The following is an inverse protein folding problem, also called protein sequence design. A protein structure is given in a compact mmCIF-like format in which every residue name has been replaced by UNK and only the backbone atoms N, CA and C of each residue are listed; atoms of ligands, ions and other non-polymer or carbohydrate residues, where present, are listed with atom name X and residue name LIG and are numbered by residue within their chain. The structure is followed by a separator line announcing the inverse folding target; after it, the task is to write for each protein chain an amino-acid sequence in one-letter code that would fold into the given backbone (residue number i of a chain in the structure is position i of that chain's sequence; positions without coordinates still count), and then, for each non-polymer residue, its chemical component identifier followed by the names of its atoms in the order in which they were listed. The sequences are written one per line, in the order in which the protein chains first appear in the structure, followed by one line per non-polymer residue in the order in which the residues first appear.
data_IF_098416551391
#
_entry.id   IF_098416551391
#
_cell.length_a   1.000
_cell.length_b   1.000
_cell.length_c   1.000
_cell.angle_alpha   90.00
_cell.angle_beta   90.00
_cell.angle_gamma   90.00
#
_symmetry.space_group_name_H-M   'P 1'
#
loop_
_entity.id
_entity.type
_entity.pdbx_description
1 polymer ?
#
# COMPACT_ATOMS: atom_id res chain seq x y z
N UNK A 1 -40.20 -1.65 8.29
CA UNK A 1 -39.76 -1.92 6.72
C UNK A 1 -37.42 -1.82 6.56
N UNK A 2 -37.41 -0.65 7.34
CA UNK A 2 -35.53 -0.37 7.43
C UNK A 2 -35.41 -1.67 7.91
N UNK A 3 -35.73 -2.01 9.37
CA UNK A 3 -35.20 -3.38 9.92
C UNK A 3 -35.01 -4.36 9.66
N UNK A 4 -36.06 -4.93 8.62
CA UNK A 4 -36.65 -6.11 7.37
C UNK A 4 -35.35 -5.74 6.34
N UNK A 5 -35.25 -4.67 5.80
CA UNK A 5 -34.33 -4.33 4.79
C UNK A 5 -33.09 -4.63 5.60
N UNK A 6 -32.65 -4.37 6.67
CA UNK A 6 -31.41 -4.71 7.22
C UNK A 6 -31.13 -6.15 6.93
N UNK A 7 -31.96 -7.20 7.97
CA UNK A 7 -32.21 -8.69 7.99
C UNK A 7 -31.29 -8.97 6.31
N UNK A 8 -32.14 -8.51 5.57
CA UNK A 8 -32.21 -9.26 4.00
C UNK A 8 -30.82 -8.72 3.71
N UNK A 9 -30.34 -7.93 4.12
CA UNK A 9 -28.78 -7.15 3.33
C UNK A 9 -27.28 -7.93 4.43
N UNK A 10 -27.91 -8.24 5.56
CA UNK A 10 -26.81 -8.99 6.33
C UNK A 10 -27.05 -9.90 5.57
N UNK A 11 -27.76 -10.93 5.82
CA UNK A 11 -28.08 -12.65 5.53
C UNK A 11 -28.03 -12.80 4.09
N UNK A 12 -28.18 -11.53 2.80
CA UNK A 12 -27.31 -11.98 2.09
C UNK A 12 -25.62 -12.08 1.78
N UNK A 13 -25.03 -11.44 2.71
CA UNK A 13 -23.72 -10.92 3.00
C UNK A 13 -23.15 -12.32 3.35
N UNK A 14 -23.69 -12.36 4.48
CA UNK A 14 -22.98 -13.91 5.25
C UNK A 14 -23.19 -15.14 4.74
N UNK A 15 -24.56 -15.40 3.65
CA UNK A 15 -24.48 -16.62 2.97
C UNK A 15 -23.39 -16.74 1.38
N UNK A 16 -23.01 -15.47 1.58
CA UNK A 16 -21.84 -15.51 0.29
C UNK A 16 -21.16 -16.45 -0.26
N UNK A 17 -20.39 -16.34 0.92
CA UNK A 17 -19.13 -17.70 1.57
C UNK A 17 -18.95 -17.93 3.04
N UNK A 18 -19.40 -19.33 3.03
CA UNK A 18 -20.02 -20.60 3.79
C UNK A 18 -18.67 -21.37 4.24
N UNK A 19 -18.53 -21.40 5.48
CA UNK A 19 -17.66 -22.65 5.70
C UNK A 19 -17.88 -23.96 6.46
N UNK A 20 -18.39 -25.00 6.22
CA UNK A 20 -18.29 -26.37 7.23
C UNK A 20 -17.45 -27.33 7.26
N UNK A 21 -16.36 -26.95 8.26
CA UNK A 21 -15.38 -27.96 8.84
C UNK A 21 -15.47 -28.90 9.66
N UNK A 22 -16.99 -29.09 10.41
CA UNK A 22 -17.09 -29.99 11.53
C UNK A 22 -16.43 -29.34 12.91
N UNK A 23 -15.89 -28.26 13.08
CA UNK A 23 -15.32 -27.19 14.30
C UNK A 23 -16.30 -26.23 14.34
N UNK A 24 -17.43 -26.03 15.57
CA UNK A 24 -18.41 -25.20 15.52
C UNK A 24 -18.09 -23.94 15.48
N UNK A 25 -16.69 -24.12 16.65
CA UNK A 25 -16.21 -22.61 16.65
C UNK A 25 -15.17 -22.37 15.42
N UNK A 26 -14.65 -22.46 14.81
CA UNK A 26 -14.09 -22.01 13.12
C UNK A 26 -15.35 -21.42 12.57
N UNK A 27 -16.22 -22.59 11.99
CA UNK A 27 -17.71 -22.06 11.20
C UNK A 27 -18.23 -21.02 11.54
N UNK A 28 -18.82 -20.34 13.37
CA UNK A 28 -18.77 -19.06 13.42
C UNK A 28 -17.90 -18.16 13.37
N UNK A 29 -16.66 -18.37 13.20
CA UNK A 29 -15.48 -17.48 13.17
C UNK A 29 -15.76 -16.60 12.14
N UNK A 30 -15.64 -17.86 10.46
CA UNK A 30 -15.50 -17.67 9.29
C UNK A 30 -16.80 -17.07 8.63
N UNK A 31 -17.85 -17.98 9.43
CA UNK A 31 -18.99 -17.65 8.51
C UNK A 31 -19.68 -16.23 9.51
N UNK A 32 -19.81 -15.44 10.67
CA UNK A 32 -19.98 -14.88 11.29
C UNK A 32 -19.19 -13.60 11.64
N UNK A 33 -18.28 -13.74 12.23
CA UNK A 33 -17.67 -12.77 12.72
C UNK A 33 -16.43 -12.31 11.88
N UNK A 34 -15.93 -12.85 11.28
CA UNK A 34 -14.94 -12.29 9.56
C UNK A 34 -15.45 -11.38 8.69
N UNK A 35 -16.85 -11.96 8.57
CA UNK A 35 -17.66 -11.28 7.17
C UNK A 35 -18.04 -10.08 7.75
N UNK A 36 -18.69 -10.14 9.13
CA UNK A 36 -18.75 -9.19 9.69
C UNK A 36 -17.77 -7.83 10.09
N UNK A 37 -16.33 -8.43 10.50
CA UNK A 37 -15.66 -7.40 10.60
C UNK A 37 -14.95 -7.17 9.63
N UNK A 38 -14.73 -7.81 8.15
CA UNK A 38 -14.27 -7.07 7.35
C UNK A 38 -15.49 -6.17 6.27
N UNK A 39 -16.77 -6.27 6.91
CA UNK A 39 -17.40 -5.43 6.37
C UNK A 39 -17.42 -3.88 7.26
N UNK A 40 -17.49 -4.09 8.38
CA UNK A 40 -16.75 -2.83 9.45
C UNK A 40 -15.83 -1.97 9.13
N UNK A 41 -14.77 -3.00 9.05
CA UNK A 41 -13.64 -2.70 7.84
C UNK A 41 -13.73 -1.69 6.90
N UNK A 42 -14.71 -2.26 5.65
CA UNK A 42 -14.08 -1.80 4.78
C UNK A 42 -15.40 -0.54 4.56
N UNK A 43 -16.57 -0.04 5.51
CA UNK A 43 -17.07 0.80 5.47
C UNK A 43 -16.35 1.74 6.21
N UNK A 44 -15.53 1.59 7.44
CA UNK A 44 -14.79 2.57 8.05
C UNK A 44 -13.15 2.66 7.94
N UNK A 45 -12.52 2.09 7.13
CA UNK A 45 -11.33 2.07 6.59
C UNK A 45 -10.36 2.35 7.48
N UNK A 46 -10.35 2.24 8.64
CA UNK A 46 -10.26 2.30 9.66
C UNK A 46 -9.69 3.88 10.53
N UNK A 47 -10.88 4.79 9.91
CA UNK A 47 -11.48 5.78 10.19
C UNK A 47 -12.23 4.96 11.73
N UNK A 48 -11.74 4.93 12.27
CA UNK A 48 -12.25 3.84 13.84
C UNK A 48 -13.53 4.16 14.56
N UNK A 49 -13.18 5.21 15.36
CA UNK A 49 -13.83 5.75 15.87
C UNK A 49 -14.07 7.40 16.25
N UNK A 50 -14.91 8.27 16.89
CA UNK A 50 -14.57 9.70 17.32
C UNK A 50 -13.48 9.64 18.26
N UNK A 51 -13.36 9.23 19.01
CA UNK A 51 -12.70 9.09 20.24
C UNK A 51 -10.93 8.68 19.34
N UNK A 52 -10.86 8.02 18.79
CA UNK A 52 -9.37 7.77 17.72
C UNK A 52 -9.18 9.14 16.73
N UNK A 53 -9.66 9.39 15.61
CA UNK A 53 -9.90 9.82 15.14
C UNK A 53 -10.35 11.14 14.69
N UNK A 54 -11.29 11.48 15.82
CA UNK A 54 -12.36 12.86 15.70
C UNK A 54 -13.22 12.66 14.59
N UNK A 55 -13.91 13.99 14.17
CA UNK A 55 -15.04 13.80 13.38
C UNK A 55 -14.22 14.69 12.30
N UNK A 56 -12.81 15.19 11.80
CA UNK A 56 -12.31 15.60 11.22
C UNK A 56 -11.95 14.44 9.87
N UNK A 57 -11.20 13.68 10.53
CA UNK A 57 -10.14 12.46 9.77
C UNK A 57 -11.19 12.02 9.02
N UNK A 58 -10.05 11.65 7.81
CA UNK A 58 -10.93 10.76 6.39
C UNK A 58 -10.38 9.40 6.68
N UNK A 59 -11.54 8.60 5.29
CA UNK A 59 -10.83 7.53 5.55
C UNK A 59 -9.42 7.29 4.71
N UNK A 60 -8.30 6.68 4.66
CA UNK A 60 -7.34 6.20 4.03
C UNK A 60 -7.02 5.69 2.92
N UNK A 61 -6.43 6.52 2.34
CA UNK A 61 -6.48 6.25 0.80
C UNK A 61 -5.58 4.99 0.66
N UNK A 62 -4.42 4.49 1.18
CA UNK A 62 -3.77 3.14 1.48
C UNK A 62 -4.99 1.84 1.75
N UNK A 63 -5.43 2.04 2.93
CA UNK A 63 -6.68 1.31 3.89
C UNK A 63 -7.47 1.01 3.33
N UNK A 64 -8.00 2.00 2.59
CA UNK A 64 -9.41 1.36 2.06
C UNK A 64 -9.11 0.63 0.72
N UNK A 65 -7.72 0.80 0.16
CA UNK A 65 -7.45 -0.28 -0.74
C UNK A 65 -7.33 -2.26 0.20
N UNK A 66 -5.84 -1.72 0.89
CA UNK A 66 -5.98 -3.27 1.95
C UNK A 66 -7.28 -4.11 2.10
N UNK A 67 -7.92 -2.68 2.85
CA UNK A 67 -9.84 -3.03 3.21
C UNK A 67 -10.47 -4.05 1.57
N UNK A 68 -10.42 -3.55 0.82
CA UNK A 68 -11.09 -4.13 -0.55
C UNK A 68 -10.44 -4.76 -0.89
N UNK A 69 -9.07 -5.42 -1.04
CA UNK A 69 -8.72 -6.60 -1.44
C UNK A 69 -9.01 -8.28 -0.10
N UNK A 70 -9.54 -7.71 1.31
CA UNK A 70 -9.77 -8.76 1.97
C UNK A 70 -11.06 -9.08 1.37
N UNK A 71 -11.69 -8.11 1.14
CA UNK A 71 -13.36 -8.54 1.07
C UNK A 71 -14.30 -7.95 -0.11
N UNK A 72 -13.54 -8.03 -1.42
CA UNK A 72 -13.71 -8.09 -3.03
C UNK A 72 -14.83 -8.75 -3.08
N UNK A 73 -14.77 -10.02 -2.99
CA UNK A 73 -15.68 -11.05 -3.29
C UNK A 73 -16.76 -11.43 -2.62
N UNK A 74 -17.10 -10.57 -1.95
CA UNK A 74 -18.51 -10.12 -0.66
C UNK A 74 -19.33 -8.84 -1.39
N UNK A 75 -18.35 -7.76 -1.92
CA UNK A 75 -18.92 -6.83 -2.06
C UNK A 75 -18.43 -5.99 -3.51
N UNK A 76 -18.15 -6.72 -4.60
CA UNK A 76 -17.76 -6.64 -6.10
C UNK A 76 -18.54 -5.09 -6.65
N UNK A 77 -19.54 -4.92 -6.09
CA UNK A 77 -19.93 -3.67 -6.75
C UNK A 77 -19.99 -2.43 -5.73
N UNK A 78 -19.57 -2.36 -4.52
CA UNK A 78 -19.07 -1.71 -3.81
C UNK A 78 -17.79 -1.55 -3.91
N UNK A 79 -17.00 -2.06 -4.32
CA UNK A 79 -15.42 -2.16 -4.63
C UNK A 79 -15.04 -1.33 -5.64
N UNK A 80 -15.68 -2.03 -6.85
CA UNK A 80 -15.79 -1.28 -7.97
C UNK A 80 -15.92 0.47 -7.59
N UNK A 81 -16.77 0.76 -7.12
CA UNK A 81 -17.33 2.02 -6.84
C UNK A 81 -16.09 2.78 -5.92
N UNK A 82 -15.77 2.31 -4.56
CA UNK A 82 -14.75 2.38 -4.02
C UNK A 82 -13.37 2.64 -4.51
N UNK A 83 -12.96 2.03 -5.82
CA UNK A 83 -12.03 1.78 -6.46
C UNK A 83 -12.30 3.70 -7.25
N UNK A 84 -13.08 3.41 -7.73
CA UNK A 84 -13.63 4.56 -8.89
C UNK A 84 -13.21 6.11 -7.55
N UNK A 85 -13.82 6.21 -6.93
CA UNK A 85 -14.24 7.35 -5.52
C UNK A 85 -12.40 7.66 -4.87
N UNK A 86 -11.70 6.28 -4.98
CA UNK A 86 -10.26 6.44 -4.29
C UNK A 86 -9.41 7.26 -5.43
N UNK A 87 -9.33 6.78 -6.95
CA UNK A 87 -8.80 6.96 -8.07
C UNK A 87 -8.86 8.40 -8.36
N UNK A 88 -10.40 9.04 -8.21
CA UNK A 88 -10.46 10.49 -8.04
C UNK A 88 -9.83 11.61 -7.05
N UNK A 89 -9.08 11.02 -6.41
CA UNK A 89 -8.82 11.81 -5.51
C UNK A 89 -6.72 11.56 -5.82
N UNK A 90 -6.27 10.78 -6.53
CA UNK A 90 -5.10 10.88 -7.11
C UNK A 90 -5.02 12.35 -7.80
N UNK A 91 -3.39 12.71 -7.43
CA UNK A 91 -3.55 14.06 -7.82
C UNK A 91 -2.51 13.76 -9.71
N UNK A 92 -2.56 14.56 -11.07
CA UNK A 92 -2.00 14.00 -12.24
C UNK A 92 -0.52 14.12 -12.58
N UNK A 93 0.42 14.14 -10.91
CA UNK A 93 1.69 13.72 -11.09
C UNK A 93 1.58 12.38 -10.76
N UNK A 94 0.84 11.72 -9.95
CA UNK A 94 0.36 10.33 -10.01
C UNK A 94 0.39 10.09 -8.06
N UNK A 95 0.71 11.23 -7.65
CA UNK A 95 0.58 11.18 -6.01
C UNK A 95 -0.59 11.11 -6.01
N UNK A 96 -1.01 10.69 -4.30
CA UNK A 96 -2.50 11.03 -3.86
C UNK A 96 -2.81 11.84 -2.69
N UNK A 97 -4.09 11.95 -2.55
CA UNK A 97 -4.18 12.53 -0.96
C UNK A 97 -4.31 10.71 0.23
N UNK A 98 -3.58 11.03 0.72
CA UNK A 98 -3.60 10.11 2.20
C UNK A 98 -4.72 9.72 2.34
N UNK A 99 -5.62 10.90 2.47
CA UNK A 99 -7.35 10.46 3.34
C UNK A 99 -8.19 11.28 2.52
N UNK A 100 -9.15 10.47 1.96
CA UNK A 100 -10.41 11.22 1.35
C UNK A 100 -11.82 11.08 2.64
N UNK A 101 -13.18 12.29 2.34
CA UNK A 101 -13.71 12.29 2.88
C UNK A 101 -14.99 11.20 2.50
N UNK A 102 -15.53 10.80 3.51
CA UNK A 102 -16.27 9.64 2.67
C UNK A 102 -17.63 9.91 2.08
N UNK A 103 -17.92 10.93 2.73
CA UNK A 103 -19.14 11.74 2.50
C UNK A 103 -19.20 12.53 1.19
N UNK A 104 -18.16 13.60 1.28
CA UNK A 104 -17.78 13.96 -0.50
C UNK A 104 -17.31 13.76 -1.51
N UNK A 105 -16.75 12.74 -0.85
CA UNK A 105 -15.86 11.93 -2.02
C UNK A 105 -14.14 12.60 -2.40
N UNK A 106 -14.09 13.65 -1.43
CA UNK A 106 -13.45 14.76 -2.02
C UNK A 106 -11.78 14.04 -0.69
N UNK A 107 -10.18 14.44 -1.44
CA UNK A 107 -9.44 14.62 -0.67
C UNK A 107 -9.29 15.67 0.11
N UNK A 108 -8.79 14.79 1.32
CA UNK A 108 -8.26 15.28 2.77
C UNK A 108 -7.12 17.16 2.39
N UNK A 109 -7.66 18.03 2.99
CA UNK A 109 -6.36 18.68 2.12
C UNK A 109 -5.59 18.96 3.79
N UNK A 110 -6.06 18.86 4.68
CA UNK A 110 -5.56 19.01 5.95
C UNK A 110 -4.76 17.93 6.32
N UNK A 111 -4.60 17.32 5.94
CA UNK A 111 -3.57 15.34 5.66
C UNK A 111 -2.68 15.62 4.67
N UNK A 112 -3.25 16.12 3.51
CA UNK A 112 -2.30 16.27 2.05
C UNK A 112 -2.11 15.27 1.50
N UNK A 113 -0.79 15.06 1.13
CA UNK A 113 -0.60 13.47 0.31
C UNK A 113 1.11 13.96 0.83
N UNK A 114 2.05 13.26 -0.62
CA UNK A 114 3.37 12.78 -0.14
C UNK A 114 3.91 11.94 0.42
N UNK A 115 2.87 10.67 0.88
CA UNK A 115 3.15 9.40 1.37
C UNK A 115 3.49 8.78 -0.14
N UNK A 116 4.67 7.96 -0.52
CA UNK A 116 5.21 7.62 -2.01
C UNK A 116 4.72 6.19 -2.12
N UNK A 117 4.00 5.54 -1.16
CA UNK A 117 3.61 4.26 -1.15
C UNK A 117 2.24 4.37 -1.44
N UNK A 118 1.23 5.31 -1.77
CA UNK A 118 -0.03 5.59 -1.90
C UNK A 118 -0.28 4.85 -2.86
N UNK A 119 -0.22 5.48 -4.11
CA UNK A 119 0.04 5.63 -5.95
C UNK A 119 -0.32 3.77 -6.15
N UNK A 120 0.67 3.19 -5.13
CA UNK A 120 1.53 1.54 -5.45
C UNK A 120 -0.37 0.86 -5.27
N UNK A 121 -0.49 1.66 -3.86
CA UNK A 121 -2.02 0.65 -3.51
C UNK A 121 -3.55 0.32 -4.66
N UNK A 122 -3.69 1.65 -4.96
CA UNK A 122 -4.40 1.71 -6.29
C UNK A 122 -4.59 0.25 -7.17
N UNK A 123 -3.31 0.44 -7.87
CA UNK A 123 -2.88 -1.04 -8.42
C UNK A 123 -3.49 -2.01 -7.86
N UNK A 124 -2.77 -2.21 -6.62
CA UNK A 124 -3.07 -3.76 -6.09
C UNK A 124 -4.27 -4.36 -5.60
N UNK A 125 -5.51 -2.59 -5.32
CA UNK A 125 -6.74 -3.22 -4.81
C UNK A 125 -7.43 -3.19 -6.23
N UNK A 126 -6.94 -2.36 -7.42
CA UNK A 126 -7.78 -2.77 -9.05
C UNK A 126 -7.56 -4.03 -9.36
N UNK A 127 -6.17 -4.22 -9.45
CA UNK A 127 -5.85 -5.90 -9.47
C UNK A 127 -6.52 -6.83 -9.03
N UNK A 128 -6.93 -6.87 -7.51
CA UNK A 128 -7.33 -8.04 -7.02
C UNK A 128 -8.92 -7.61 -7.23
N UNK A 129 -9.52 -6.25 -7.50
CA UNK A 129 -11.19 -6.43 -8.26
C UNK A 129 -10.75 -7.16 -9.14
N UNK A 130 -10.30 -7.05 -10.02
CA UNK A 130 -9.91 -7.36 -11.80
C UNK A 130 -10.03 -9.03 -11.56
N UNK A 131 -9.32 -9.64 -10.82
CA UNK A 131 -8.81 -11.35 -10.18
C UNK A 131 -10.23 -11.55 -10.05
N UNK A 132 -10.70 -11.21 -9.29
CA UNK A 132 -11.83 -11.95 -8.58
C UNK A 132 -13.40 -11.91 -9.45
N UNK A 133 -13.61 -10.81 -10.14
CA UNK A 133 -14.78 -10.15 -11.02
C UNK A 133 -14.57 -10.68 -12.52
N UNK A 134 -13.59 -10.72 -13.31
CA UNK A 134 -13.00 -10.60 -14.36
C UNK A 134 -13.66 -9.37 -14.75
N UNK A 135 -13.98 -7.99 -14.50
CA UNK A 135 -14.23 -7.19 -14.91
C UNK A 135 -13.53 -6.15 -15.14
N UNK A 136 -12.96 -6.25 -16.76
CA UNK A 136 -11.86 -5.37 -17.13
C UNK A 136 -12.58 -3.79 -17.64
N UNK A 137 -13.73 -3.98 -17.70
CA UNK A 137 -14.64 -2.69 -17.97
C UNK A 137 -14.22 -1.54 -16.71
N UNK A 138 -13.74 -1.48 -15.64
CA UNK A 138 -13.34 -0.95 -15.01
C UNK A 138 -12.20 -0.26 -15.14
N UNK A 139 -11.23 -0.63 -15.82
CA UNK A 139 -10.29 0.02 -16.52
C UNK A 139 -10.71 1.33 -17.88
N UNK A 140 -11.97 1.48 -18.05
CA UNK A 140 -12.46 2.29 -19.29
C UNK A 140 -13.13 3.81 -18.60
N UNK A 141 -13.22 3.30 -17.29
CA UNK A 141 -14.27 4.29 -16.00
C UNK A 141 -13.44 5.60 -16.56
N UNK A 142 -14.24 7.07 -16.94
CA UNK A 142 -13.75 8.24 -17.05
C UNK A 142 -13.53 8.66 -15.64
N UNK A 143 -12.14 8.57 -15.06
CA UNK A 143 -11.90 9.58 -13.55
C UNK A 143 -11.70 10.69 -13.36
N UNK A 144 -11.77 11.80 -12.98
CA UNK A 144 -10.98 13.17 -13.15
C UNK A 144 -9.79 12.70 -11.96
N UNK A 145 -8.98 14.02 -11.80
CA UNK A 145 -7.89 13.82 -11.16
C UNK A 145 -8.17 15.06 -9.98
N UNK A 146 -7.94 15.06 -8.65
CA UNK A 146 -7.92 16.25 -7.33
C UNK A 146 -9.50 15.99 -7.18
N UNK A 147 -10.40 15.34 -7.88
CA UNK A 147 -12.00 15.62 -7.68
C UNK A 147 -12.75 16.49 -8.89
N UNK A 148 -11.60 17.15 -10.16
CA UNK A 148 -11.81 18.33 -11.10
C UNK A 148 -12.16 17.85 -11.70
N UNK A 149 -13.33 18.36 -12.28
CA UNK A 149 -14.24 18.46 -13.53
C UNK A 149 -13.60 18.70 -14.44
N UNK A 150 -13.36 17.96 -16.08
CA UNK A 150 -12.61 17.84 -17.08
C UNK A 150 -11.01 17.97 -17.22
N UNK A 151 -10.88 17.12 -16.10
CA UNK A 151 -9.64 16.55 -15.85
C UNK A 151 -9.71 14.79 -16.14
N UNK A 152 -11.12 14.33 -16.39
CA UNK A 152 -11.13 12.77 -16.55
C UNK A 152 -10.24 11.89 -17.67
N UNK A 153 -9.68 10.90 -16.98
CA UNK A 153 -8.87 10.19 -17.80
C UNK A 153 -9.29 8.86 -17.78
N UNK A 154 -8.99 7.45 -18.49
CA UNK A 154 -9.56 6.39 -18.13
C UNK A 154 -8.86 5.54 -16.39
N UNK A 155 -8.80 4.76 -15.96
CA UNK A 155 -9.03 4.35 -14.60
C UNK A 155 -7.43 3.52 -14.61
N UNK A 156 -7.50 3.10 -16.09
CA UNK A 156 -6.47 2.68 -16.78
C UNK A 156 -4.93 3.73 -16.67
N UNK A 157 -5.44 4.99 -17.04
CA UNK A 157 -4.42 6.03 -16.83
C UNK A 157 -3.76 6.55 -15.96
N UNK A 158 -4.70 6.54 -14.97
CA UNK A 158 -4.76 6.48 -13.25
C UNK A 158 -3.76 5.40 -12.52
N UNK A 159 -3.52 4.35 -13.48
CA UNK A 159 -3.18 3.24 -12.50
C UNK A 159 -1.61 3.33 -13.15
N UNK A 160 -1.31 3.45 -14.68
CA UNK A 160 0.06 3.63 -15.64
C UNK A 160 0.56 5.09 -14.74
N UNK A 161 -0.07 6.40 -14.19
CA UNK A 161 0.32 7.76 -13.64
C UNK A 161 1.52 7.06 -12.38
N UNK A 162 0.42 5.91 -11.67
CA UNK A 162 0.94 5.76 -10.13
C UNK A 162 2.14 4.97 -10.38
N UNK A 163 2.29 4.18 -11.64
CA UNK A 163 3.45 3.40 -11.33
C UNK A 163 4.68 4.54 -11.62
N UNK A 164 3.91 4.99 -12.78
CA UNK A 164 5.38 6.49 -13.08
C UNK A 164 5.62 7.54 -11.99
N UNK A 165 4.75 7.57 -11.13
CA UNK A 165 5.10 8.70 -10.07
C UNK A 165 6.14 8.00 -9.04
N UNK A 166 5.92 6.49 -8.85
CA UNK A 166 7.26 5.61 -8.04
C UNK A 166 8.88 5.82 -9.34
N UNK A 167 8.87 5.91 -10.60
CA UNK A 167 10.01 6.00 -11.17
C UNK A 167 10.70 7.06 -11.68
N UNK A 168 9.80 8.00 -11.46
CA UNK A 168 9.78 9.25 -11.87
C UNK A 168 10.52 10.00 -10.20
N UNK A 169 10.47 9.32 -9.03
CA UNK A 169 10.62 9.72 -7.40
C UNK A 169 11.61 8.71 -6.98
N UNK A 170 12.64 8.26 -7.47
CA UNK A 170 14.22 7.46 -7.03
C UNK A 170 14.90 8.25 -6.49
N UNK A 171 15.49 8.05 -5.41
CA UNK A 171 16.79 8.18 -5.07
C UNK A 171 18.12 7.77 -5.25
N UNK A 172 18.93 8.41 -4.85
CA UNK A 172 20.77 8.23 -5.06
C UNK A 172 20.75 6.10 -5.20
N UNK A 173 20.73 5.74 -4.55
CA UNK A 173 20.36 4.04 -4.90
C UNK A 173 19.51 3.83 -5.83
N UNK A 174 18.79 4.39 -7.03
CA UNK A 174 17.40 3.96 -7.73
C UNK A 174 15.94 3.16 -6.73
N UNK A 175 16.33 3.92 -5.72
CA UNK A 175 15.27 3.12 -4.63
C UNK A 175 14.34 4.36 -5.02
N UNK A 176 13.03 3.73 -4.60
CA UNK A 176 11.69 5.10 -4.32
C UNK A 176 11.71 6.02 -3.53
N UNK A 177 12.17 6.91 -3.28
CA UNK A 177 11.65 8.20 -2.57
C UNK A 177 10.63 7.70 -1.71
N UNK A 178 10.92 7.93 -0.09
CA UNK A 178 9.65 7.70 0.86
C UNK A 178 9.23 8.73 1.19
N UNK A 179 8.55 9.77 0.56
CA UNK A 179 8.65 11.20 0.99
C UNK A 179 8.19 11.91 2.01
N UNK A 180 6.70 12.10 2.50
CA UNK A 180 6.80 12.29 3.89
C UNK A 180 7.23 10.69 4.93
N UNK A 181 6.56 9.91 4.94
CA UNK A 181 6.55 8.31 4.95
C UNK A 181 5.88 7.46 4.45
N UNK A 182 6.53 6.51 4.28
CA UNK A 182 5.75 4.76 3.82
C UNK A 182 4.17 4.45 4.69
N UNK A 183 4.30 3.19 4.56
CA UNK A 183 2.85 2.48 5.06
C UNK A 183 3.18 2.78 6.99
N UNK A 184 4.60 2.95 7.13
CA UNK A 184 4.66 3.05 8.47
C UNK A 184 4.77 4.93 8.58
N UNK A 185 3.73 5.80 9.00
CA UNK A 185 3.51 6.70 9.05
C UNK A 185 4.42 8.11 10.10
N UNK A 186 5.06 7.07 10.89
CA UNK A 186 5.79 7.71 11.87
C UNK A 186 7.41 8.17 11.43
N UNK A 187 7.37 6.99 10.29
CA UNK A 187 8.93 7.04 10.01
C UNK A 187 9.26 7.94 8.99
N UNK A 188 9.61 8.99 9.64
CA UNK A 188 9.63 10.45 9.19
C UNK A 188 11.53 11.03 8.85
N UNK A 189 11.52 10.39 7.96
CA UNK A 189 13.31 10.62 7.34
C UNK A 189 13.67 11.66 7.08
N UNK A 190 12.56 12.44 6.65
CA UNK A 190 12.91 14.06 5.60
C UNK A 190 12.62 15.38 6.81
N UNK A 191 11.49 14.77 8.14
CA UNK A 191 11.62 15.94 8.69
C UNK A 191 12.44 16.87 9.30
N UNK A 192 13.44 16.20 10.41
CA UNK A 192 13.82 16.94 10.92
C UNK A 192 13.51 17.40 12.14
N UNK A 193 11.95 17.60 12.70
CA UNK A 193 12.01 18.68 13.84
C UNK A 193 12.14 17.70 14.80
N UNK A 194 12.54 18.96 16.19
CA UNK A 194 12.63 18.59 17.61
C UNK A 194 11.62 18.19 17.76
N UNK A 195 10.47 18.67 17.21
CA UNK A 195 8.97 18.11 17.73
C UNK A 195 7.73 17.26 17.38
N UNK A 196 8.06 15.79 17.94
CA UNK A 196 7.53 14.86 17.38
C UNK A 196 6.31 14.90 16.39
N UNK A 197 5.50 15.84 17.02
CA UNK A 197 4.19 15.99 16.59
C UNK A 197 3.83 16.45 15.16
N UNK A 198 5.24 17.09 14.83
CA UNK A 198 5.13 17.72 13.53
C UNK A 198 6.04 16.96 12.48
N UNK A 199 6.49 15.99 12.88
CA UNK A 199 7.50 15.06 12.06
C UNK A 199 6.92 14.52 10.68
N UNK A 200 5.80 14.29 10.87
CA UNK A 200 4.97 13.79 9.51
C UNK A 200 4.45 15.38 9.04
N UNK A 201 4.53 16.11 9.42
CA UNK A 201 3.85 17.29 8.50
C UNK A 201 4.82 17.91 7.12
N UNK A 202 6.02 17.61 6.85
CA UNK A 202 6.62 17.96 6.03
C UNK A 202 7.81 16.60 6.04
N UNK A 203 7.94 17.07 4.09
CA UNK A 203 8.80 16.54 3.33
C UNK A 203 10.27 16.99 2.74
N UNK A 204 9.76 18.26 3.35
CA UNK A 204 11.36 19.89 2.61
C UNK A 204 11.64 20.32 3.96
N UNK A 205 11.75 20.02 5.01
CA UNK A 205 12.05 20.75 6.55
C UNK A 205 13.52 21.14 5.98
N UNK A 206 14.43 20.90 5.33
CA UNK A 206 15.74 21.76 5.21
C UNK A 206 15.59 22.55 3.77
N UNK A 207 14.36 22.72 3.25
CA UNK A 207 14.61 22.99 1.52
C UNK A 207 15.09 22.89 0.61
N UNK A 208 15.82 21.30 1.03
CA UNK A 208 16.66 20.37 -0.15
C UNK A 208 15.76 19.34 -0.62
N UNK A 209 14.35 19.26 -0.45
CA UNK A 209 12.98 18.05 -0.77
C UNK A 209 13.59 17.10 -0.27
N UNK A 210 12.82 16.10 -0.43
CA UNK A 210 13.02 14.50 -0.05
C UNK A 210 14.12 14.05 -0.70
N UNK A 211 14.61 13.28 0.32
CA UNK A 211 15.96 12.18 -0.23
C UNK A 211 16.11 10.91 0.32
N UNK A 212 15.41 10.49 1.47
CA UNK A 212 15.37 9.22 1.48
C UNK A 212 14.48 8.45 1.13
N UNK A 213 15.18 7.18 0.97
CA UNK A 213 14.54 5.81 0.61
C UNK A 213 14.17 4.68 0.77
N UNK A 214 13.00 4.02 0.45
CA UNK A 214 12.02 2.87 1.14
C UNK A 214 12.13 1.80 0.26
N UNK A 215 12.77 0.94 1.08
CA UNK A 215 13.17 -0.96 0.53
C UNK A 215 11.25 -1.45 0.80
N UNK A 216 10.67 -0.73 1.93
CA UNK A 216 9.12 -1.29 1.61
C UNK A 216 8.73 -1.14 0.52
N UNK A 217 8.49 0.03 0.03
CA UNK A 217 8.04 0.92 -1.55
C UNK A 217 8.54 0.26 -2.25
N UNK A 218 9.94 0.06 -2.39
CA UNK A 218 10.14 -0.91 -3.53
C UNK A 218 9.57 -2.26 -3.67
N UNK A 219 9.91 -2.80 -2.51
CA UNK A 219 9.30 -4.10 -2.66
C UNK A 219 7.81 -4.21 -3.03
N UNK A 220 7.52 -3.32 -2.78
CA UNK A 220 5.63 -3.04 -3.04
C UNK A 220 5.17 -2.76 -4.18
N UNK A 221 6.49 -2.07 -5.10
CA UNK A 221 6.60 -1.26 -6.36
C UNK A 221 6.73 -2.69 -7.32
N UNK A 222 7.68 -3.62 -6.77
CA UNK A 222 8.38 -4.63 -7.55
C UNK A 222 6.82 -6.02 -7.30
N UNK A 223 6.09 -6.13 -6.53
CA UNK A 223 4.86 -6.86 -6.44
C UNK A 223 3.22 -5.86 -7.28
N UNK A 224 3.66 -4.95 -7.30
CA UNK A 224 2.54 -4.21 -8.01
C UNK A 224 2.96 -4.06 -9.56
N UNK A 225 4.02 -3.99 -9.81
CA UNK A 225 4.47 -3.98 -11.09
C UNK A 225 4.25 -5.09 -11.64
N UNK A 226 4.32 -6.11 -11.34
CA UNK A 226 4.44 -7.70 -11.39
C UNK A 226 2.78 -7.91 -11.95
N UNK A 227 2.20 -7.25 -11.09
CA UNK A 227 0.68 -7.55 -11.28
C UNK A 227 0.00 -6.32 -12.43
N UNK A 228 0.87 -4.96 -12.26
CA UNK A 228 0.27 -4.78 -13.73
C UNK A 228 1.11 -5.10 -15.57
N UNK A 229 1.88 -6.03 -15.32
CA UNK A 229 2.56 -6.38 -16.55
C UNK A 229 1.56 -7.38 -16.91
N UNK A 230 1.27 -8.43 -15.50
CA UNK A 230 0.34 -9.09 -16.44
C UNK A 230 -1.54 -8.53 -16.28
N UNK A 231 -1.60 -7.55 -16.25
CA UNK A 231 -2.83 -6.87 -16.46
C UNK A 231 -2.51 -6.64 -17.93
N UNK A 232 -1.78 -5.66 -17.91
CA UNK A 232 -1.54 -5.10 -19.40
C UNK A 232 -1.25 -6.29 -20.41
N UNK A 233 -0.37 -7.49 -20.13
CA UNK A 233 -0.55 -8.63 -21.08
C UNK A 233 -1.44 -9.11 -21.37
N UNK A 234 -2.63 -9.34 -20.52
CA UNK A 234 -4.11 -9.87 -20.73
C UNK A 234 -4.87 -8.62 -21.29
N UNK A 235 -4.74 -7.54 -20.96
CA UNK A 235 -5.60 -6.41 -21.98
C UNK A 235 -4.96 -6.42 -23.28
N UNK A 236 -3.79 -6.77 -23.66
CA UNK A 236 -3.36 -6.96 -24.86
C UNK A 236 -4.01 -8.37 -25.62
N UNK A 237 -4.11 -9.37 -24.99
CA UNK A 237 -5.30 -10.47 -25.56
C UNK A 237 -6.50 -9.87 -25.63
N UNK A 238 -7.13 -9.51 -24.89
CA UNK A 238 -8.79 -9.36 -24.72
C UNK A 238 -8.82 -8.32 -25.81
N UNK A 239 -7.87 -7.16 -26.31
CA UNK A 239 -8.16 -6.39 -27.52
C UNK A 239 -7.69 -6.82 -28.79
N UNK A 240 -6.92 -7.88 -28.85
CA UNK A 240 -7.13 -8.82 -30.13
C UNK A 240 -8.32 -9.75 -30.31
N UNK A 241 -9.06 -10.35 -29.56
CA UNK A 241 -10.04 -10.91 -29.45
C UNK A 241 -11.22 -9.84 -29.45
N UNK A 242 -11.57 -8.61 -29.44
CA UNK A 242 -12.37 -7.85 -29.58
C UNK A 242 -12.55 -7.35 -30.84
N UNK A 243 -14.01 -6.98 -30.98
CA UNK A 243 -14.67 -6.89 -32.31
C UNK A 243 -14.22 -5.29 -32.45
N UNK A 244 -13.64 -4.36 -32.05
CA UNK A 244 -13.47 -3.12 -31.92
C UNK A 244 -11.78 -2.84 -32.03
N UNK A 245 -11.00 -4.37 -31.48
CA UNK A 245 -9.91 -4.24 -31.73
C UNK A 245 -8.67 -3.21 -30.51
N UNK A 246 -10.18 -2.97 -29.52
CA UNK A 246 -9.41 -2.25 -28.61
C UNK A 246 -10.03 -2.50 -27.24
N UNK A 247 -9.56 -2.22 -26.16
CA UNK A 247 -10.45 -1.67 -24.85
C UNK A 247 -9.94 -0.51 -24.30
N UNK A 248 -10.60 -0.34 -23.25
CA UNK A 248 -10.15 0.97 -22.50
C UNK A 248 -9.55 2.08 -23.71
N UNK A 249 -9.49 2.21 -24.73
CA UNK A 249 -9.19 2.70 -25.71
C UNK A 249 -7.90 2.82 -26.08
N UNK A 250 -7.41 1.22 -25.87
CA UNK A 250 -5.78 1.15 -26.58
C UNK A 250 -5.79 -0.31 -27.24
N UNK A 251 -4.78 -0.50 -28.26
CA UNK A 251 -4.92 -1.20 -28.69
C UNK A 251 -4.00 -2.47 -28.31
N UNK A 252 -3.60 -3.64 -28.72
CA UNK A 252 -2.75 -4.88 -28.24
C UNK A 252 -1.45 -4.09 -28.06
N UNK A 253 -1.18 -3.81 -29.45
CA UNK A 253 0.13 -3.36 -29.45
C UNK A 253 0.88 -2.02 -28.60
N UNK A 254 -0.48 -1.25 -27.60
CA UNK A 254 0.00 -0.16 -26.84
C UNK A 254 0.20 -0.90 -25.52
N UNK A 255 -0.86 -2.10 -25.16
CA UNK A 255 -0.38 -2.76 -24.11
C UNK A 255 1.11 -3.23 -24.14
N UNK A 256 0.82 -4.39 -24.79
CA UNK A 256 2.62 -4.86 -25.17
C UNK A 256 3.54 -4.39 -24.97
N UNK A 257 3.46 -2.67 -25.74
CA UNK A 257 4.86 -2.00 -24.72
C UNK A 257 4.57 -1.36 -24.00
N UNK A 258 3.91 -1.39 -23.17
CA UNK A 258 3.69 -0.66 -22.00
C UNK A 258 3.72 -1.94 -20.91
N UNK A 259 3.19 -2.92 -21.50
CA UNK A 259 3.78 -4.14 -20.23
C UNK A 259 5.47 -4.66 -20.37
N UNK A 260 6.12 -3.97 -21.88
CA UNK A 260 7.46 -4.75 -21.82
C UNK A 260 8.45 -3.02 -21.07
N UNK A 261 7.73 -2.39 -21.27
CA UNK A 261 8.19 -0.93 -20.31
C UNK A 261 8.39 -0.96 -18.76
N UNK A 262 7.08 -1.45 -18.31
CA UNK A 262 7.31 -1.58 -16.95
C UNK A 262 7.97 -3.05 -15.99
N UNK A 263 8.22 -3.99 -17.30
CA UNK A 263 8.97 -5.49 -16.53
C UNK A 263 10.21 -4.58 -16.79
N UNK A 264 10.83 -3.54 -18.05
CA UNK A 264 12.30 -3.04 -17.66
C UNK A 264 12.51 -2.78 -16.12
N UNK A 265 11.46 -1.73 -15.50
CA UNK A 265 11.29 -0.93 -14.87
C UNK A 265 11.33 -2.02 -13.44
N UNK A 266 10.70 -2.81 -13.29
CA UNK A 266 10.32 -3.61 -12.54
C UNK A 266 12.08 -4.84 -11.66
N UNK A 267 12.37 -5.00 -13.14
CA UNK A 267 13.74 -5.94 -13.06
C UNK A 267 14.99 -4.86 -12.60
N UNK A 268 14.93 -3.45 -12.96
CA UNK A 268 15.61 -2.83 -11.89
C UNK A 268 15.59 -2.19 -11.00
N UNK A 269 14.65 -2.16 -10.62
CA UNK A 269 13.82 -2.26 -9.03
C UNK A 269 14.54 -3.57 -8.19
N UNK A 270 14.32 -4.53 -9.08
CA UNK A 270 14.61 -6.05 -8.16
C UNK A 270 16.25 -6.03 -8.28
N UNK A 271 17.09 -5.08 -8.98
CA UNK A 271 18.25 -5.26 -9.41
C UNK A 271 18.92 -4.28 -8.28
N UNK A 272 18.28 -3.14 -7.87
CA UNK A 272 18.71 -2.11 -7.03
C UNK A 272 18.57 -2.32 -5.54
N UNK A 273 17.37 -3.09 -5.13
CA UNK A 273 17.04 -3.67 -4.02
C UNK A 273 18.23 -4.87 -3.63
N UNK A 274 18.55 -5.77 -4.51
CA UNK A 274 19.74 -6.96 -4.26
C UNK A 274 20.63 -6.06 -4.58
N UNK A 275 21.43 -5.13 -4.72
CA UNK A 275 22.70 -4.38 -4.74
C UNK A 275 22.79 -3.38 -3.57
N UNK A 276 21.76 -2.91 -3.06
CA UNK A 276 21.59 -1.33 -2.19
C UNK A 276 20.86 -2.11 -0.98
N UNK A 277 19.90 -2.73 -1.14
CA UNK A 277 18.58 -3.09 -0.37
C UNK A 277 18.96 -4.33 1.09
N UNK A 278 20.04 -4.96 0.80
CA UNK A 278 20.71 -6.50 1.33
C UNK A 278 21.65 -6.09 2.12
N UNK A 279 21.47 -6.59 3.66
CA UNK A 279 22.10 -6.61 4.65
C UNK A 279 23.07 -7.55 5.28
N UNK A 280 23.02 -8.89 4.10
CA UNK A 280 23.72 -10.00 4.26
C UNK A 280 22.51 -10.98 4.57
N UNK A 281 22.09 -10.55 6.03
CA UNK A 281 21.00 -11.86 6.50
C UNK A 281 19.57 -11.35 6.43
N UNK A 282 19.18 -9.74 5.94
CA UNK A 282 17.73 -9.63 5.73
C UNK A 282 17.90 -8.39 4.97
N UNK A 283 16.69 -7.63 4.79
CA UNK A 283 16.53 -6.43 3.89
C UNK A 283 16.68 -5.13 4.71
N UNK A 284 17.24 -4.03 4.50
CA UNK A 284 17.63 -3.17 4.86
C UNK A 284 16.01 -2.23 5.01
N UNK A 285 15.59 -1.32 5.96
CA UNK A 285 14.25 -0.89 6.07
C UNK A 285 14.36 0.80 5.11
N UNK A 286 15.13 1.48 4.93
CA UNK A 286 15.51 2.45 4.27
C UNK A 286 16.34 3.07 4.44
N UNK A 287 17.42 4.47 3.17
CA UNK A 287 18.35 5.03 3.44
C UNK A 287 17.58 6.72 4.17
N UNK A 288 18.52 6.83 5.22
CA UNK A 288 17.90 8.35 5.48
C UNK A 288 18.29 9.44 4.54
N UNK A 289 17.69 10.73 5.13
CA UNK A 289 18.28 11.64 4.37
C UNK A 289 19.61 11.79 4.28
N UNK A 290 20.74 11.41 4.71
CA UNK A 290 22.00 11.90 4.84
C UNK A 290 22.77 10.69 3.76
N UNK A 291 21.29 9.07 3.20
CA UNK A 291 22.33 8.22 3.05
C UNK A 291 22.92 7.16 3.81
N UNK A 292 22.55 7.39 5.42
CA UNK A 292 23.04 6.21 6.23
C UNK A 292 22.12 5.17 6.30
N UNK A 293 22.04 3.93 6.19
CA UNK A 293 21.38 2.41 6.32
C UNK A 293 20.51 2.43 7.85
N UNK A 294 18.82 2.54 7.26
CA UNK A 294 18.45 2.27 8.05
C UNK A 294 17.65 0.96 7.99
N UNK A 295 17.37 -0.01 9.40
CA UNK A 295 17.10 -1.53 9.59
C UNK A 295 18.39 -2.22 9.03
N UNK A 296 19.80 -1.87 9.51
CA UNK A 296 21.26 -2.84 9.11
C UNK A 296 21.80 -3.36 10.60
N UNK A 297 22.23 -4.59 10.74
CA UNK A 297 23.20 -4.84 11.65
C UNK A 297 24.26 -3.64 12.27
N UNK A 298 24.69 -2.79 11.58
CA UNK A 298 25.62 -1.54 11.91
C UNK A 298 24.58 -0.58 13.00
N UNK A 299 23.29 -0.57 13.20
CA UNK A 299 22.54 0.13 13.72
C UNK A 299 22.80 -0.48 15.33
N UNK A 300 22.64 0.71 15.77
CA UNK A 300 22.78 -0.04 17.58
C UNK A 300 20.87 -0.02 17.96
N UNK A 301 20.06 0.95 16.89
CA UNK A 301 18.35 0.26 17.74
C UNK A 301 17.95 0.05 16.24
N UNK A 302 16.79 -0.25 15.99
CA UNK A 302 15.99 -0.51 14.54
C UNK A 302 16.63 -1.11 13.63
N UNK A 303 17.75 -2.41 13.94
CA UNK A 303 17.74 -3.10 13.33
C UNK A 303 17.74 -3.73 11.88
N UNK A 304 16.21 -4.29 12.35
CA UNK A 304 15.68 -5.04 11.42
C UNK A 304 14.51 -4.75 11.59
N UNK A 305 13.49 -4.61 10.33
CA UNK A 305 12.02 -4.09 10.49
C UNK A 305 11.30 -4.97 9.23
N UNK A 306 9.85 -5.23 9.61
CA UNK A 306 9.04 -6.26 9.36
C UNK A 306 8.56 -6.42 7.76
N UNK A 307 8.74 -4.63 7.71
CA UNK A 307 7.96 -4.18 6.55
C UNK A 307 9.02 -4.35 5.49
N UNK A 308 10.09 -4.45 5.48
CA UNK A 308 10.75 -4.59 4.00
C UNK A 308 11.05 -6.07 3.91
N UNK A 309 11.09 -6.85 5.02
CA UNK A 309 11.27 -8.47 4.73
C UNK A 309 9.89 -9.17 4.59
N UNK A 310 8.83 -8.40 4.55
CA UNK A 310 7.47 -8.91 3.77
C UNK A 310 7.30 -8.42 2.39
N UNK A 311 7.64 -7.60 2.42
CA UNK A 311 7.19 -6.67 0.51
C UNK A 311 8.67 -6.84 0.01
N UNK A 312 9.53 -7.21 0.13
CA UNK A 312 10.63 -7.76 -0.78
C UNK A 312 10.76 -9.27 -1.06
N UNK A 313 10.46 -10.10 -0.12
CA UNK A 313 10.05 -11.44 0.16
C UNK A 313 8.42 -11.98 -0.98
N UNK A 314 7.71 -11.32 -0.76
CA UNK A 314 6.51 -11.28 -1.88
C UNK A 314 6.87 -10.97 -2.94
N UNK A 315 7.44 -9.80 -2.86
CA UNK A 315 8.16 -10.10 -4.69
C UNK A 315 9.09 -10.82 -5.12
N UNK A 316 9.51 -11.43 -4.08
CA UNK A 316 10.60 -12.14 -4.61
C UNK A 316 12.02 -11.96 -5.09
N UNK A 317 11.84 -11.08 -4.42
CA UNK A 317 13.99 -10.60 -4.69
C UNK A 317 14.34 -11.34 -3.87
N UNK A 318 15.27 -11.91 -5.26
CA UNK A 318 16.69 -12.56 -4.49
C UNK A 318 15.96 -14.31 -4.37
N UNK A 319 14.84 -14.71 -4.38
CA UNK A 319 14.24 -15.99 -4.28
C UNK A 319 15.21 -17.03 -4.90
N UNK A 320 15.58 -16.69 -5.77
CA UNK A 320 16.29 -18.02 -6.31
C UNK A 320 17.68 -17.77 -5.70
N UNK A 321 18.47 -17.11 -4.97
CA UNK A 321 19.54 -16.80 -4.47
C UNK A 321 19.26 -16.95 -3.01
N UNK A 322 18.40 -17.36 -2.29
CA UNK A 322 17.95 -17.95 -0.93
C UNK A 322 17.68 -16.89 -0.39
N UNK A 323 17.88 -15.33 -0.99
CA UNK A 323 17.74 -13.87 -0.06
C UNK A 323 16.44 -14.22 1.17
N UNK A 324 15.09 -13.92 -0.05
CA UNK A 324 13.71 -14.71 0.71
C UNK A 324 14.13 -15.27 1.93
N UNK A 325 14.53 -16.48 2.13
CA UNK A 325 14.30 -17.34 3.17
C UNK A 325 15.52 -17.15 3.83
N UNK A 326 16.33 -16.37 3.99
CA UNK A 326 17.02 -15.70 4.42
C UNK A 326 16.45 -14.61 5.83
N UNK A 327 16.03 -13.79 4.81
CA UNK A 327 14.80 -12.55 5.81
C UNK A 327 13.98 -12.98 6.55
N UNK A 328 12.63 -14.11 6.08
CA UNK A 328 12.56 -14.74 6.91
C UNK A 328 12.38 -15.43 8.20
N UNK A 329 13.61 -16.10 7.80
CA UNK A 329 14.78 -16.52 9.16
C UNK A 329 15.24 -15.63 10.53
N UNK A 330 15.36 -14.53 9.44
CA UNK A 330 16.23 -13.03 10.61
C UNK A 330 14.84 -12.48 10.92
N UNK A 331 13.91 -12.73 10.56
CA UNK A 331 12.61 -12.22 10.94
C UNK A 331 11.72 -12.85 12.32
N UNK A 332 11.88 -14.06 11.90
CA UNK A 332 11.35 -14.94 13.30
C UNK A 332 12.27 -14.77 14.05
N UNK A 333 14.32 -14.88 13.70
CA UNK A 333 15.30 -15.09 14.77
C UNK A 333 14.66 -13.89 15.62
N UNK A 334 14.48 -12.83 15.43
CA UNK A 334 14.85 -11.43 15.48
C UNK A 334 13.62 -10.68 16.13
N UNK A 335 12.07 -10.61 15.40
CA UNK A 335 11.07 -10.35 15.79
C UNK A 335 10.08 -10.91 16.80
N UNK A 336 10.38 -12.14 16.52
CA UNK A 336 9.43 -13.26 16.88
C UNK A 336 9.34 -13.40 18.79
N UNK A 337 8.34 -13.09 19.65
CA UNK A 337 7.99 -13.22 20.80
C UNK A 337 7.03 -13.75 21.13
N UNK A 338 6.26 -14.04 22.09
CA UNK A 338 5.58 -14.80 22.57
C UNK A 338 4.30 -14.71 22.19
N UNK A 339 3.88 -13.36 21.72
CA UNK A 339 2.50 -12.51 21.23
C UNK A 339 2.78 -12.60 19.43
N UNK A 340 3.50 -12.59 19.19
CA UNK A 340 3.49 -12.61 17.96
C UNK A 340 4.84 -11.32 17.36
N UNK A 341 5.39 -11.31 15.90
CA UNK A 341 5.90 -10.82 15.37
C UNK A 341 6.01 -8.77 15.83
N UNK A 342 7.22 -8.34 16.31
CA UNK A 342 7.12 -6.70 16.62
C UNK A 342 7.63 -5.74 15.20
N UNK A 343 7.10 -5.02 15.30
CA UNK A 343 7.54 -4.37 13.69
C UNK A 343 9.15 -4.12 13.75
N UNK A 344 9.92 -3.71 14.35
CA UNK A 344 10.81 -3.17 14.47
C UNK A 344 12.10 -3.73 15.61
N UNK A 345 13.19 -4.19 15.75
CA UNK A 345 14.00 -4.23 16.98
C UNK A 345 15.49 -4.30 16.61
N UNK A 346 16.26 -3.98 17.69
CA UNK A 346 15.80 -3.30 18.95
C UNK A 346 14.93 -2.14 19.24
N UNK A 347 13.78 -1.86 19.68
CA UNK A 347 13.29 -1.18 19.70
C UNK A 347 14.22 0.84 20.21
N UNK A 348 13.90 2.09 19.48
CA UNK A 348 14.13 3.06 20.26
C UNK A 348 14.28 3.73 21.04
N UNK A 349 14.98 3.70 22.32
CA UNK A 349 14.92 4.01 23.81
C UNK A 349 14.94 5.97 23.70
N UNK A 350 15.34 6.38 22.82
CA UNK A 350 15.20 8.09 22.98
C UNK A 350 14.99 8.61 21.70
N UNK A 351 14.41 9.65 21.58
CA UNK A 351 13.75 10.68 20.44
C UNK A 351 14.94 10.77 19.71
N UNK A 352 15.70 10.49 18.35
CA UNK A 352 15.83 10.61 17.10
C UNK A 352 15.52 11.26 16.13
N UNK A 353 15.61 12.53 16.04
CA UNK A 353 15.06 13.57 14.78
C UNK A 353 15.41 13.46 13.36
N UNK A 354 16.65 12.50 13.21
CA UNK A 354 16.61 11.92 11.66
C UNK A 354 16.09 11.08 11.91
N UNK A 355 15.24 9.96 12.37
CA UNK A 355 14.06 8.97 12.64
C UNK A 355 12.19 9.36 12.14
N UNK A 356 12.23 10.69 13.01
CA UNK A 356 10.72 11.43 12.88
C UNK A 356 10.52 10.64 14.55
N UNK A 357 8.66 10.47 14.35
CA UNK A 357 7.77 10.29 15.17
C UNK A 357 8.33 8.95 15.77
N UNK A 358 8.39 7.87 15.04
CA UNK A 358 8.55 6.40 15.66
C UNK A 358 9.19 6.10 16.48
N UNK A 359 10.63 7.33 16.70
CA UNK A 359 11.49 7.41 18.00
C UNK A 359 10.83 8.07 19.23
N UNK A 360 9.70 8.19 19.18
CA UNK A 360 8.93 9.21 20.41
C UNK A 360 8.09 8.37 20.78
N UNK A 361 7.76 7.27 20.61
CA UNK A 361 7.21 6.46 21.37
C UNK A 361 7.68 5.56 22.16
N UNK A 362 7.28 5.21 23.37
CA UNK A 362 7.97 4.08 24.31
C UNK A 362 8.02 2.86 23.57
N UNK A 363 8.95 1.99 23.91
CA UNK A 363 9.16 1.10 23.65
C UNK A 363 8.17 -0.06 23.31
N UNK A 364 7.43 -1.50 22.03
CA UNK A 364 6.72 -1.62 22.48
C UNK A 364 4.85 -0.92 22.26
N UNK A 365 5.43 0.01 21.61
CA UNK A 365 4.37 0.70 21.55
C UNK A 365 3.96 1.49 20.01
N UNK A 366 2.91 1.24 19.40
CA UNK A 366 2.48 1.48 17.99
C UNK A 366 3.91 1.30 17.09
N UNK A 367 3.97 1.54 15.98
CA UNK A 367 5.27 1.95 15.64
C UNK A 367 6.67 1.29 15.93
N UNK A 368 7.05 1.58 17.51
CA UNK A 368 8.18 1.53 17.91
C UNK A 368 8.02 0.03 18.41
N UNK A 369 8.38 -0.80 18.00
CA UNK A 369 8.57 -2.46 18.49
C UNK A 369 7.50 -3.21 18.75
N UNK A 370 6.33 -2.33 18.28
CA UNK A 370 4.85 -2.98 19.19
C UNK A 370 4.64 -4.11 17.99
N UNK A 371 3.89 -4.45 18.36
CA UNK A 371 3.04 -5.76 17.19
C UNK A 371 1.15 -5.04 16.88
N UNK A 372 2.06 -5.20 15.39
CA UNK A 372 0.73 -4.03 14.92
C UNK A 372 0.38 -5.30 13.95
N UNK A 373 -1.02 -5.15 13.77
CA UNK A 373 -1.92 -6.66 13.29
C UNK A 373 -2.52 -6.18 12.12
N UNK A 374 -1.44 -5.86 10.96
CA UNK A 374 -2.52 -5.02 9.49
C UNK A 374 -0.83 -4.88 8.85
N UNK A 375 0.33 -5.41 9.51
CA UNK A 375 1.54 -5.29 8.60
C UNK A 375 1.80 -6.72 7.62
#
# INVERSE_FOLDING_TARGET
RRQRQMCIRDSNLLNIFTVKSGNDKLDRMVNIWNQYQCMITFCMSRSASFFESGIGRGMGFRDSNQDLVGFVHQIPTRARQRIIDIASTQFPDGGCYHQYQPLTKRGNNDIGGGFNDDPCWLIFGTVAYIKETGDFSILAEQVPFDNQPGTEVSLFEHLKISMNHVINNLGPHKLPLIGRADWNDCLNLNCFSWDPNESFQTTENKGEGSKAESLMIAGLFVVTGKDYVALCKQLAKEALESKEGEIAGLAEEDYLTEAERMQQAVDEMNEAVKQHGWDGEWFLRAYDFFGNKIGSDENEEGKIFIESQGWCTMAGIGLEEGLCDKALDSSKKRLECEHGLVLNNPAYTTYHVEMGEISSYPEGYKENAGIFCHN
#
